data_IF_378260824576
#
_entry.id   IF_378260824576
#
_cell.length_a   1.000
_cell.length_b   1.000
_cell.length_c   1.000
_cell.angle_alpha   90.00
_cell.angle_beta   90.00
_cell.angle_gamma   90.00
#
_symmetry.space_group_name_H-M   'P 1'
#
loop_
_entity.id
_entity.type
_entity.pdbx_description
1 polymer ?
#
# COMPACT_ATOMS: atom_id res chain seq x y z
N UNK A 1 23.46 -16.09 45.54
CA UNK A 1 22.28 -16.84 44.45
C UNK A 1 20.99 -16.37 44.49
N UNK A 2 21.04 -15.32 43.69
CA UNK A 2 19.74 -14.34 42.45
C UNK A 2 19.78 -14.09 41.22
N UNK A 3 19.27 -14.54 40.56
CA UNK A 3 19.18 -15.05 39.19
C UNK A 3 18.33 -14.22 38.74
N UNK A 4 19.12 -13.98 36.88
CA UNK A 4 18.42 -13.68 36.35
C UNK A 4 19.36 -12.45 35.93
N UNK A 5 19.83 -12.28 34.75
CA UNK A 5 19.34 -12.12 33.04
C UNK A 5 18.91 -11.63 32.52
N UNK A 6 19.05 -10.99 31.32
CA UNK A 6 19.08 -9.87 30.05
C UNK A 6 18.66 -8.47 30.55
N UNK A 7 18.27 -7.30 29.84
CA UNK A 7 17.73 -6.99 28.88
C UNK A 7 18.12 -5.24 28.94
N UNK A 8 18.56 -5.12 27.54
CA UNK A 8 18.23 -5.24 26.53
C UNK A 8 19.42 -4.25 25.34
N UNK A 9 20.01 -5.13 24.47
CA UNK A 9 20.88 -4.44 23.59
C UNK A 9 19.86 -4.36 22.07
N UNK A 10 19.07 -3.34 22.16
CA UNK A 10 17.61 -3.10 21.12
C UNK A 10 18.78 -2.39 19.89
N UNK A 11 19.35 -3.15 19.35
CA UNK A 11 19.83 -3.15 18.18
C UNK A 11 18.54 -2.49 16.88
N UNK A 12 18.96 -1.04 16.34
CA UNK A 12 18.08 -0.37 15.46
C UNK A 12 17.74 -0.69 14.13
N UNK A 13 16.41 -0.92 13.87
CA UNK A 13 16.14 -0.93 12.50
C UNK A 13 14.44 -1.06 12.24
N UNK A 14 13.92 0.03 11.95
CA UNK A 14 12.85 -0.01 10.90
C UNK A 14 11.83 0.63 11.13
N UNK A 15 11.32 1.61 11.00
CA UNK A 15 9.84 2.05 10.54
C UNK A 15 8.97 2.11 11.47
N UNK A 16 9.09 3.72 12.60
CA UNK A 16 7.80 3.83 13.32
C UNK A 16 6.41 3.83 12.08
N UNK A 17 5.53 3.12 12.82
CA UNK A 17 4.28 3.21 12.83
C UNK A 17 3.39 3.43 14.07
N UNK A 18 3.69 4.63 14.84
CA UNK A 18 3.31 5.08 15.69
C UNK A 18 1.70 5.53 15.19
N UNK A 19 0.92 4.69 15.86
CA UNK A 19 -0.84 4.00 15.69
C UNK A 19 -0.86 3.22 16.99
N UNK A 20 -0.72 3.95 18.32
CA UNK A 20 -1.31 3.38 19.61
C UNK A 20 -2.89 2.68 19.01
N UNK A 21 -2.92 1.72 18.80
CA UNK A 21 -4.61 1.11 18.52
C UNK A 21 -5.05 0.84 17.40
N UNK A 22 -4.95 -0.32 16.91
CA UNK A 22 -5.12 -1.69 16.18
C UNK A 22 -4.84 -0.69 14.23
N UNK A 23 -4.13 -0.38 13.67
CA UNK A 23 -3.70 -0.03 12.42
C UNK A 23 -2.45 -0.55 12.38
N UNK A 24 -2.05 -1.61 12.86
CA UNK A 24 -0.48 -2.12 11.57
C UNK A 24 -0.47 -1.54 10.41
N UNK A 25 -0.07 -0.44 10.07
CA UNK A 25 0.25 0.13 8.83
C UNK A 25 1.12 -1.27 7.83
N UNK A 26 0.15 -2.57 6.92
CA UNK A 26 0.99 -3.65 6.31
C UNK A 26 2.16 -2.31 5.64
N UNK A 27 3.43 -2.51 5.88
CA UNK A 27 4.71 -2.60 5.23
C UNK A 27 4.35 -3.11 3.82
N UNK A 28 4.45 -2.32 2.76
CA UNK A 28 4.62 -2.49 1.18
C UNK A 28 5.17 -3.71 0.62
N UNK A 29 6.00 -4.47 1.58
CA UNK A 29 5.96 -6.09 1.06
C UNK A 29 5.16 -6.87 1.48
N UNK A 30 4.24 -6.69 2.30
CA UNK A 30 3.21 -7.36 3.45
C UNK A 30 1.66 -6.97 2.26
N UNK A 31 1.64 -5.84 1.94
CA UNK A 31 0.52 -5.09 0.38
C UNK A 31 0.70 -6.20 -0.86
N UNK A 32 1.97 -6.13 -0.91
CA UNK A 32 3.01 -6.67 -2.46
C UNK A 32 1.84 -8.26 -2.20
N UNK A 33 2.70 -8.79 -1.00
CA UNK A 33 2.36 -10.35 -0.83
C UNK A 33 0.59 -10.73 -0.96
N UNK A 34 -0.04 -9.81 -0.37
CA UNK A 34 -1.30 -10.16 -0.65
C UNK A 34 -1.99 -10.20 -1.71
N UNK A 35 -1.21 -9.41 -3.07
CA UNK A 35 -1.67 -8.91 -4.27
C UNK A 35 -1.53 -10.24 -5.22
N UNK A 36 -2.72 -10.31 -6.27
CA UNK A 36 -2.79 -11.53 -6.98
C UNK A 36 -1.48 -11.38 -8.28
N UNK A 37 -1.33 -12.38 -9.11
CA UNK A 37 -0.22 -12.22 -10.03
C UNK A 37 -0.30 -10.95 -11.47
N UNK A 38 -1.62 -10.98 -11.54
CA UNK A 38 -2.16 -9.86 -12.70
C UNK A 38 -2.27 -8.18 -11.54
N UNK A 39 -1.96 -8.44 -10.72
CA UNK A 39 -2.30 -6.89 -9.78
C UNK A 39 -0.58 -6.75 -9.59
N UNK A 40 0.08 -7.79 -9.14
CA UNK A 40 1.39 -7.51 -9.12
C UNK A 40 2.60 -7.37 -10.35
N UNK A 41 1.69 -7.74 -11.67
CA UNK A 41 2.33 -7.54 -12.67
C UNK A 41 2.00 -5.61 -13.08
N UNK A 42 0.68 -5.22 -12.57
CA UNK A 42 0.00 -4.29 -13.21
C UNK A 42 0.97 -3.12 -12.11
N UNK A 43 0.88 -3.51 -10.86
CA UNK A 43 1.55 -2.43 -9.52
C UNK A 43 3.29 -2.55 -9.97
N UNK A 44 3.81 -3.51 -10.88
CA UNK A 44 5.26 -3.38 -11.49
C UNK A 44 5.21 -2.75 -12.35
N UNK A 45 4.34 -2.54 -13.26
CA UNK A 45 4.13 -2.04 -14.29
C UNK A 45 4.32 -0.23 -14.06
N UNK A 46 3.75 0.23 -12.98
CA UNK A 46 2.54 1.44 -12.31
C UNK A 46 4.03 1.90 -11.46
N UNK A 47 4.83 0.90 -10.70
CA UNK A 47 5.88 1.42 -10.00
C UNK A 47 7.14 1.56 -10.92
N UNK A 48 7.38 1.33 -11.85
CA UNK A 48 8.48 1.65 -13.06
C UNK A 48 8.06 3.13 -13.24
N UNK A 49 6.68 3.63 -13.85
CA UNK A 49 6.04 5.07 -14.00
C UNK A 49 6.35 5.88 -12.69
N UNK A 50 6.81 5.30 -11.62
CA UNK A 50 7.00 6.13 -10.38
C UNK A 50 5.70 5.92 -9.39
N UNK A 51 4.87 5.09 -9.50
CA UNK A 51 3.62 4.99 -8.88
C UNK A 51 3.54 4.52 -7.67
N UNK A 52 3.65 4.75 -6.48
CA UNK A 52 4.19 4.04 -5.14
C UNK A 52 2.32 3.66 -4.63
N UNK A 53 2.77 1.71 -4.43
CA UNK A 53 1.64 1.15 -3.56
C UNK A 53 1.25 1.85 -2.28
N UNK A 54 -0.10 2.21 -2.48
CA UNK A 54 -0.72 2.86 -1.05
C UNK A 54 -1.33 2.19 0.18
N UNK A 55 -2.02 1.69 -0.46
CA UNK A 55 -2.80 0.55 0.34
C UNK A 55 -3.53 -0.42 -0.34
N UNK A 56 -4.53 -1.27 0.38
CA UNK A 56 -5.00 -2.08 -0.63
C UNK A 56 -6.77 -2.18 -0.24
N UNK A 57 -7.86 -1.91 -0.71
CA UNK A 57 -9.18 -1.98 -0.01
C UNK A 57 -9.87 -3.04 -0.77
N UNK A 58 -10.77 -3.46 0.44
CA UNK A 58 -11.87 -4.65 -0.39
C UNK A 58 -13.23 -3.73 -0.88
N UNK A 59 -13.47 -4.20 -2.14
CA UNK A 59 -14.65 -3.04 -2.52
C UNK A 59 -15.90 -4.53 -3.18
N UNK A 60 -16.55 -4.75 -1.87
CA UNK A 60 -18.10 -5.27 -2.73
C UNK A 60 -17.26 -6.97 -2.99
N UNK A 61 -16.33 -7.51 -1.84
CA UNK A 61 -15.77 -8.68 -2.01
C UNK A 61 -14.53 -9.04 -3.11
N UNK A 62 -14.54 -7.74 -4.19
CA UNK A 62 -13.12 -7.70 -4.83
C UNK A 62 -12.05 -6.88 -4.04
N UNK A 63 -11.07 -6.90 -4.36
CA UNK A 63 -9.66 -6.85 -3.81
C UNK A 63 -9.03 -5.87 -4.50
N UNK A 64 -9.33 -4.85 -4.41
CA UNK A 64 -8.87 -3.35 -5.20
C UNK A 64 -7.35 -2.85 -4.09
N UNK A 65 -6.17 -2.85 -5.12
CA UNK A 65 -4.70 -2.44 -5.05
C UNK A 65 -5.23 -0.75 -5.14
N UNK A 66 -4.57 0.25 -4.95
CA UNK A 66 -4.58 1.59 -4.57
C UNK A 66 -2.87 1.68 -4.87
N UNK A 67 -2.50 2.75 -5.92
CA UNK A 67 -1.57 3.26 -5.89
C UNK A 67 -1.25 4.96 -6.26
N UNK A 68 -0.65 5.57 -5.27
CA UNK A 68 -0.50 7.02 -5.96
C UNK A 68 0.68 7.32 -5.95
N UNK A 69 0.78 8.85 -7.56
CA UNK A 69 1.95 9.23 -7.77
C UNK A 69 1.12 10.75 -8.70
N UNK A 70 2.09 11.81 -7.71
CA UNK A 70 2.17 13.19 -7.53
C UNK A 70 0.48 13.52 -7.52
N UNK A 71 -0.40 13.33 -6.79
CA UNK A 71 -1.79 13.91 -6.55
C UNK A 71 -2.74 12.47 -7.60
N UNK A 72 -2.59 11.98 -8.71
CA UNK A 72 -2.95 10.91 -9.40
C UNK A 72 -3.27 9.96 -8.87
N UNK A 73 -4.33 8.73 -8.45
CA UNK A 73 -4.64 7.84 -7.38
C UNK A 73 -4.98 6.63 -8.79
N UNK A 74 -4.49 5.91 -8.99
CA UNK A 74 -5.01 4.50 -9.52
C UNK A 74 -5.23 3.62 -8.80
N UNK A 75 -6.50 2.98 -9.55
CA UNK A 75 -7.03 1.73 -8.77
C UNK A 75 -6.64 0.46 -9.42
N UNK A 76 -6.36 -0.64 -9.40
CA UNK A 76 -6.16 -2.02 -9.62
C UNK A 76 -7.00 -3.20 -9.22
N UNK A 77 -7.61 -3.72 -10.17
CA UNK A 77 -9.01 -4.79 -9.67
C UNK A 77 -7.71 -5.74 -9.91
N UNK A 78 -8.39 -7.06 -9.17
CA UNK A 78 -8.18 -8.15 -8.88
C UNK A 78 -7.34 -8.81 -10.40
N UNK A 79 -8.47 -8.56 -11.81
CA UNK A 79 -8.21 -8.69 -13.06
C UNK A 79 -6.85 -8.51 -13.43
N UNK A 80 -5.96 -7.34 -12.45
CA UNK A 80 -5.04 -6.68 -13.29
C UNK A 80 -5.36 -5.23 -13.77
N UNK A 81 -6.70 -4.85 -14.02
CA UNK A 81 -7.57 -3.67 -14.52
C UNK A 81 -6.75 -2.52 -14.12
N UNK A 82 -5.67 -1.79 -14.80
CA UNK A 82 -5.60 -0.62 -14.01
C UNK A 82 -7.01 0.48 -14.76
N UNK A 83 -7.27 0.66 -13.39
CA UNK A 83 -8.72 1.95 -13.81
C UNK A 83 -7.65 3.52 -13.01
N UNK A 84 -7.75 4.51 -13.60
CA UNK A 84 -6.67 5.88 -13.72
C UNK A 84 -8.13 6.79 -13.73
N UNK A 85 -9.32 6.64 -12.52
CA UNK A 85 -10.25 7.27 -12.21
C UNK A 85 -10.08 9.10 -12.50
N UNK A 86 -9.48 9.57 -13.46
CA UNK A 86 -9.58 10.82 -13.49
C UNK A 86 -10.56 11.48 -14.09
N UNK A 87 -11.88 11.02 -13.40
CA UNK A 87 -12.87 11.53 -13.44
C UNK A 87 -13.37 12.99 -11.97
N UNK A 88 -12.15 13.97 -12.08
CA UNK A 88 -12.61 15.13 -11.99
C UNK A 88 -12.82 16.07 -12.84
N UNK A 89 -13.98 16.13 -13.74
CA UNK A 89 -13.98 16.85 -14.12
C UNK A 89 -14.01 18.35 -13.97
N UNK A 90 -13.02 18.99 -14.29
CA UNK A 90 -12.64 20.39 -14.14
C UNK A 90 -13.42 20.81 -14.70
N UNK A 91 -14.78 21.35 -14.37
CA UNK A 91 -15.32 22.32 -14.62
C UNK A 91 -15.14 23.81 -14.93
N UNK A 92 -14.71 24.04 -15.83
CA UNK A 92 -14.38 25.38 -15.91
C UNK A 92 -15.29 26.13 -16.80
N UNK A 93 -16.48 26.64 -15.85
CA UNK A 93 -17.27 27.84 -17.14
C UNK A 93 -17.03 28.51 -16.98
N UNK A 94 -16.91 29.67 -17.67
CA UNK A 94 -16.71 31.39 -17.80
C UNK A 94 -17.80 32.26 -17.06
#
# INVERSE_FOLDING_TARGET
MFDDSTQLDLDDSDNECAAERRSACPSRNKLWSQLNVAQQAAVSSLSHYGYELSFIRDIDANQVVVLLLNGASVTIDLEGNINTNSQIPIRNTD
#
